data_IF_773938144293
#
_entry.id   IF_773938144293
#
_cell.length_a   1.000
_cell.length_b   1.000
_cell.length_c   1.000
_cell.angle_alpha   90.00
_cell.angle_beta   90.00
_cell.angle_gamma   90.00
#
_symmetry.space_group_name_H-M   'P 1'
#
loop_
_entity.id
_entity.type
_entity.pdbx_description
1 polymer ?
#
# COMPACT_ATOMS: atom_id res chain seq x y z
N UNK A 1 57.59 11.16 -5.28
CA UNK A 1 57.04 10.82 -4.03
C UNK A 1 55.99 11.91 -4.02
N UNK A 2 54.60 11.15 -4.03
CA UNK A 2 52.99 11.56 -3.96
C UNK A 2 52.42 12.60 -3.35
N UNK A 3 51.50 13.05 -3.33
CA UNK A 3 50.29 13.90 -2.74
C UNK A 3 49.42 15.02 -3.83
N UNK A 4 48.22 14.82 -4.05
CA UNK A 4 46.91 14.11 -3.84
C UNK A 4 46.15 13.99 -4.52
N UNK A 5 45.10 13.10 -4.76
CA UNK A 5 44.06 12.63 -5.50
C UNK A 5 43.13 13.99 -4.64
N UNK A 6 42.49 14.40 -6.05
CA UNK A 6 41.15 15.14 -5.88
C UNK A 6 40.28 14.31 -6.21
N UNK A 7 39.41 13.74 -5.55
CA UNK A 7 38.01 13.27 -6.00
C UNK A 7 36.99 14.37 -6.36
N UNK A 8 36.62 13.67 -7.21
CA UNK A 8 34.98 14.60 -7.75
C UNK A 8 34.12 14.38 -6.56
N UNK A 9 33.51 15.41 -6.08
CA UNK A 9 32.29 15.62 -5.52
C UNK A 9 31.11 15.34 -6.21
N UNK A 10 30.62 13.81 -6.28
CA UNK A 10 29.38 13.47 -7.19
C UNK A 10 28.21 14.47 -6.55
N UNK A 11 27.84 14.37 -7.33
CA UNK A 11 26.33 15.41 -7.83
C UNK A 11 25.34 14.76 -6.45
N UNK A 12 25.00 15.72 -5.97
CA UNK A 12 24.17 15.61 -4.92
C UNK A 12 22.77 15.78 -4.99
N UNK A 13 22.28 15.07 -6.26
CA UNK A 13 21.12 14.89 -6.61
C UNK A 13 20.36 13.82 -6.47
N UNK A 14 20.92 12.78 -5.80
CA UNK A 14 20.10 11.85 -5.37
C UNK A 14 18.57 12.29 -4.41
N UNK A 15 17.73 12.01 -4.46
CA UNK A 15 16.07 12.15 -4.04
C UNK A 15 16.34 10.69 -3.70
N UNK A 16 16.84 11.21 -1.92
CA UNK A 16 16.85 9.67 -1.25
C UNK A 16 15.36 10.07 -0.38
N UNK A 17 14.62 9.27 -1.61
CA UNK A 17 13.43 8.68 -0.74
C UNK A 17 13.51 7.61 -0.08
N UNK A 18 13.27 7.75 1.53
CA UNK A 18 14.28 6.08 2.08
C UNK A 18 12.92 5.16 1.73
N UNK A 19 13.44 4.26 0.88
CA UNK A 19 12.75 3.12 1.08
C UNK A 19 11.96 2.53 2.09
N UNK A 20 11.19 2.92 2.53
CA UNK A 20 10.82 2.51 3.99
C UNK A 20 10.73 0.95 4.10
N UNK A 21 11.70 0.58 5.18
CA UNK A 21 11.93 -0.86 5.02
C UNK A 21 10.52 -1.81 5.15
N UNK A 22 10.77 -3.32 4.82
CA UNK A 22 9.46 -3.73 5.09
C UNK A 22 9.44 -3.74 6.26
N UNK A 23 9.83 -3.85 7.22
CA UNK A 23 9.68 -3.90 8.82
C UNK A 23 8.90 -2.43 9.48
N UNK A 24 9.49 -1.30 9.00
CA UNK A 24 8.53 0.23 9.17
C UNK A 24 7.17 0.11 8.38
N UNK A 25 7.03 -0.50 7.06
CA UNK A 25 5.75 -1.04 6.83
C UNK A 25 5.04 -1.39 7.41
N UNK A 26 5.25 -2.51 7.70
CA UNK A 26 4.62 -3.64 8.65
C UNK A 26 3.90 -2.80 10.12
N UNK A 27 5.04 -2.44 10.92
CA UNK A 27 4.81 -1.74 11.97
C UNK A 27 3.89 -0.62 12.30
N UNK A 28 3.76 0.25 10.65
CA UNK A 28 2.76 1.62 10.62
C UNK A 28 1.62 0.69 10.05
N UNK A 29 1.40 -0.68 9.09
CA UNK A 29 0.04 -1.26 8.66
C UNK A 29 -0.05 -1.50 10.44
N UNK A 30 0.45 -2.04 11.10
CA UNK A 30 0.41 -3.03 12.76
C UNK A 30 -0.58 -1.87 13.19
N UNK A 31 -0.10 -0.58 14.15
CA UNK A 31 -0.50 0.36 14.29
C UNK A 31 -1.88 0.53 14.01
N UNK A 32 -2.10 0.93 12.33
CA UNK A 32 -3.41 1.51 11.48
C UNK A 32 -4.45 0.40 11.41
N UNK A 33 -3.95 -1.05 12.16
CA UNK A 33 -5.21 -1.80 11.79
C UNK A 33 -5.59 -2.09 13.43
N UNK A 34 -4.18 -1.60 14.21
CA UNK A 34 -4.71 -1.95 16.02
C UNK A 34 -6.02 -0.67 16.27
N UNK A 35 -5.73 0.20 15.40
CA UNK A 35 -6.67 1.37 15.64
C UNK A 35 -8.23 1.43 15.11
N UNK A 36 -8.11 -0.16 14.88
CA UNK A 36 -9.70 -0.53 13.98
C UNK A 36 -10.79 0.71 13.42
N UNK A 37 -9.28 1.57 12.47
CA UNK A 37 -10.22 2.77 11.55
C UNK A 37 -10.52 2.18 10.34
N UNK A 38 -11.41 2.88 9.62
CA UNK A 38 -11.98 2.55 8.44
C UNK A 38 -11.52 3.12 7.42
N UNK A 39 -10.60 2.67 6.71
CA UNK A 39 -10.09 3.07 5.39
C UNK A 39 -10.69 3.67 4.13
N UNK A 40 -10.41 4.32 3.32
CA UNK A 40 -10.93 4.34 1.92
C UNK A 40 -9.88 4.45 1.16
N UNK A 41 -9.92 3.89 0.30
CA UNK A 41 -8.51 3.45 -0.91
C UNK A 41 -9.44 3.95 -2.37
N UNK A 42 -8.56 4.65 -2.76
CA UNK A 42 -8.90 5.41 -4.41
C UNK A 42 -8.03 4.93 -5.51
N UNK A 43 -8.28 3.78 -6.28
CA UNK A 43 -7.20 3.77 -7.33
C UNK A 43 -7.43 4.76 -8.34
N UNK A 44 -5.95 5.11 -8.26
CA UNK A 44 -5.26 6.13 -9.07
C UNK A 44 -5.89 5.76 -11.23
N UNK A 45 -6.39 4.30 -11.28
CA UNK A 45 -6.97 4.32 -12.72
C UNK A 45 -8.24 4.83 -13.13
N UNK A 46 -8.17 5.54 -13.98
CA UNK A 46 -9.76 6.57 -14.47
C UNK A 46 -10.65 5.64 -14.75
N UNK A 47 -11.94 6.22 -13.81
CA UNK A 47 -13.38 5.36 -14.11
C UNK A 47 -13.27 4.14 -12.95
N UNK A 48 -12.32 3.65 -12.10
CA UNK A 48 -12.80 2.83 -10.80
C UNK A 48 -13.31 3.77 -10.02
N UNK A 49 -13.98 3.03 -9.42
CA UNK A 49 -14.47 3.77 -8.16
C UNK A 49 -13.65 3.48 -6.70
N UNK A 50 -13.91 4.56 -5.62
CA UNK A 50 -12.98 4.70 -4.55
C UNK A 50 -13.47 3.44 -3.89
N UNK A 51 -12.76 2.36 -2.76
CA UNK A 51 -13.36 1.65 -2.02
C UNK A 51 -13.25 2.04 -0.83
N UNK A 52 -14.47 1.85 -0.22
CA UNK A 52 -14.80 3.10 0.98
C UNK A 52 -14.88 1.77 2.42
N UNK A 53 -14.92 2.35 3.66
CA UNK A 53 -15.14 1.23 4.36
C UNK A 53 -14.75 0.23 4.89
N UNK A 54 -12.88 0.13 4.22
CA UNK A 54 -12.44 -1.07 4.35
C UNK A 54 -11.67 -1.00 5.82
N UNK A 55 -11.51 -1.92 6.46
CA UNK A 55 -10.63 -2.59 7.08
C UNK A 55 -9.49 -3.43 6.39
N UNK A 56 -7.53 -2.77 6.87
CA UNK A 56 -7.02 -2.97 6.60
C UNK A 56 -6.34 -4.12 7.40
N UNK A 57 -6.17 -5.72 7.00
CA UNK A 57 -5.61 -6.85 7.88
C UNK A 57 -4.18 -7.44 7.36
N UNK A 58 -3.05 -7.45 7.84
CA UNK A 58 -2.06 -7.79 7.16
C UNK A 58 -1.60 -9.21 6.99
N UNK A 59 -1.42 -10.23 6.36
CA UNK A 59 -1.33 -11.78 5.62
C UNK A 59 0.26 -11.76 5.69
N UNK A 60 0.73 -13.03 5.63
CA UNK A 60 1.88 -13.32 5.25
C UNK A 60 1.67 -13.06 2.94
N UNK A 61 0.44 -12.93 2.61
CA UNK A 61 0.42 -13.09 1.45
C UNK A 61 0.62 -11.45 0.76
N UNK A 62 0.31 -10.67 1.70
CA UNK A 62 0.16 -8.78 1.01
C UNK A 62 -0.99 -8.32 2.52
N UNK A 63 -1.46 -7.30 2.06
CA UNK A 63 -2.58 -6.75 2.42
C UNK A 63 -4.09 -7.76 2.64
N UNK A 64 -4.92 -7.80 3.02
CA UNK A 64 -5.74 -8.09 2.95
C UNK A 64 -6.89 -7.30 3.21
N UNK A 65 -8.00 -6.60 2.48
CA UNK A 65 -9.17 -5.65 2.48
C UNK A 65 -10.19 -6.01 2.72
N UNK A 66 -10.92 -6.21 4.01
CA UNK A 66 -12.62 -6.30 4.04
C UNK A 66 -13.11 -4.99 3.96
N UNK A 67 -14.12 -5.55 3.64
CA UNK A 67 -15.30 -3.73 3.30
C UNK A 67 -16.35 -4.35 3.92
N UNK A 68 -16.99 -3.47 4.56
CA UNK A 68 -18.20 -3.49 5.48
C UNK A 68 -19.48 -3.98 5.06
N UNK A 69 -19.72 -3.78 3.35
CA UNK A 69 -20.93 -3.76 2.73
C UNK A 69 -21.06 -5.16 1.69
N UNK A 70 -19.32 -5.38 1.62
CA UNK A 70 -19.25 -6.32 0.67
C UNK A 70 -19.02 -6.37 -0.52
N UNK A 71 -19.45 -5.04 -1.60
CA UNK A 71 -19.59 -4.74 -2.48
C UNK A 71 -17.95 -4.41 -3.35
N UNK A 72 -17.69 -5.42 -3.56
CA UNK A 72 -16.27 -5.14 -4.43
C UNK A 72 -15.91 -4.94 -6.01
N UNK A 73 -15.47 -4.28 -6.39
CA UNK A 73 -15.60 -3.49 -8.15
C UNK A 73 -14.80 -4.83 -8.13
N UNK A 74 -15.01 -4.80 -9.39
CA UNK A 74 -14.49 -6.42 -10.64
C UNK A 74 -12.83 -5.65 -10.54
N UNK A 75 -11.87 -7.05 -10.27
CA UNK A 75 -10.97 -7.06 -9.83
C UNK A 75 -10.25 -6.50 -11.30
N UNK A 76 -10.32 -6.83 -12.18
CA UNK A 76 -9.81 -5.91 -13.40
C UNK A 76 -9.88 -4.24 -12.96
N UNK A 77 -10.65 -3.87 -12.67
CA UNK A 77 -10.43 -2.45 -12.41
C UNK A 77 -9.71 -2.06 -11.55
N UNK A 78 -9.22 -3.24 -10.83
CA UNK A 78 -8.16 -2.58 -9.53
C UNK A 78 -6.66 -3.49 -9.58
N UNK A 79 -7.12 -4.14 -11.08
CA UNK A 79 -5.74 -4.75 -11.61
C UNK A 79 -4.49 -3.53 -12.10
N UNK A 80 -3.39 -3.21 -11.44
CA UNK A 80 -2.25 -2.79 -11.70
C UNK A 80 -2.62 -1.12 -11.58
N UNK A 81 -4.00 -1.00 -10.38
CA UNK A 81 -4.29 0.14 -10.19
C UNK A 81 -3.33 0.66 -8.63
N UNK A 82 -2.57 1.85 -8.74
CA UNK A 82 -2.41 2.36 -7.44
C UNK A 82 -3.30 2.63 -6.45
N UNK A 83 -3.36 2.21 -5.17
CA UNK A 83 -4.36 2.50 -4.40
C UNK A 83 -3.74 3.31 -3.36
N UNK A 84 -4.27 4.73 -3.54
CA UNK A 84 -4.14 5.46 -2.00
C UNK A 84 -4.81 5.94 -0.67
N UNK A 85 -4.69 5.80 0.24
CA UNK A 85 -5.63 5.78 1.90
C UNK A 85 -4.63 7.14 2.36
N UNK A 86 -5.25 7.84 3.27
CA UNK A 86 -5.14 8.89 4.19
C UNK A 86 -5.43 8.49 5.54
N UNK A 87 -4.73 8.09 6.45
CA UNK A 87 -5.34 7.69 7.51
C UNK A 87 -4.37 8.29 8.95
N UNK A 88 -4.93 8.97 9.41
CA UNK A 88 -4.36 9.60 10.89
C UNK A 88 -3.12 10.87 10.24
N UNK A 89 -3.24 11.27 8.87
CA UNK A 89 -2.19 12.21 8.67
C UNK A 89 -0.98 11.19 7.47
N UNK A 90 -1.39 9.94 7.95
CA UNK A 90 -0.02 8.84 6.87
C UNK A 90 -0.74 8.84 5.68
N UNK A 91 0.00 8.98 4.78
CA UNK A 91 -0.40 8.65 3.00
C UNK A 91 0.07 7.58 2.99
N UNK A 92 -0.61 6.40 2.30
CA UNK A 92 -0.44 5.15 2.48
C UNK A 92 -0.45 4.85 0.99
N UNK A 93 0.38 4.50 0.06
CA UNK A 93 0.74 4.77 -1.39
C UNK A 93 0.97 2.88 -1.71
N UNK A 94 -0.04 2.34 -2.53
CA UNK A 94 0.89 1.04 -3.19
C UNK A 94 -0.05 0.84 -4.35
N UNK A 95 0.24 -0.08 -4.99
CA UNK A 95 0.02 -1.08 -6.39
C UNK A 95 -0.60 -2.46 -6.05
N UNK A 96 -1.57 -2.25 -6.69
CA UNK A 96 -2.30 -3.41 -6.24
C UNK A 96 -2.24 -4.46 -7.48
N UNK A 97 -0.73 -4.95 -6.81
CA UNK A 97 0.01 -6.59 -7.88
C UNK A 97 -1.19 -7.67 -7.73
N UNK A 98 -1.35 -8.06 -8.42
CA UNK A 98 -2.72 -9.31 -8.73
C UNK A 98 -3.39 -9.47 -7.58
N UNK A 99 -4.21 -8.21 -7.54
CA UNK A 99 -5.40 -8.42 -6.59
C UNK A 99 -6.12 -9.54 -6.88
N UNK A 100 -6.58 -10.03 -5.87
CA UNK A 100 -7.64 -11.13 -5.65
C UNK A 100 -8.83 -11.21 -4.79
N UNK A 101 -9.85 -11.74 -5.38
CA UNK A 101 -11.47 -12.04 -4.29
C UNK A 101 -11.14 -13.45 -3.63
N UNK A 102 -11.10 -13.25 -2.65
CA UNK A 102 -11.08 -14.66 -1.88
C UNK A 102 -12.29 -14.94 -0.78
N UNK A 103 -12.60 -15.90 -0.60
CA UNK A 103 -13.57 -16.22 0.49
C UNK A 103 -12.53 -16.22 1.78
N UNK A 104 -12.87 -15.59 3.01
CA UNK A 104 -12.43 -15.55 4.28
C UNK A 104 -13.39 -15.52 5.49
N UNK A 105 -13.25 -16.61 6.40
CA UNK A 105 -14.13 -16.56 7.67
C UNK A 105 -15.50 -15.84 6.84
N UNK A 106 -16.26 -16.44 5.85
CA UNK A 106 -17.36 -16.51 5.11
C UNK A 106 -17.74 -15.26 4.82
N UNK A 107 -16.84 -14.38 4.78
CA UNK A 107 -16.78 -13.32 3.21
C UNK A 107 -15.82 -13.04 2.73
N UNK A 108 -16.16 -12.26 1.55
CA UNK A 108 -15.13 -12.11 0.64
C UNK A 108 -14.21 -10.65 0.98
N UNK A 109 -13.14 -11.21 0.69
CA UNK A 109 -11.64 -9.94 1.15
C UNK A 109 -10.73 -10.20 -0.26
N UNK A 110 -10.45 -9.04 -0.51
CA UNK A 110 -9.70 -8.52 -1.54
C UNK A 110 -8.03 -8.30 -0.82
N UNK A 111 -7.70 -9.89 -1.79
CA UNK A 111 -6.13 -9.50 -0.91
C UNK A 111 -4.89 -8.88 -2.38
N UNK A 112 -4.26 -8.14 -1.84
CA UNK A 112 -3.29 -7.43 -2.82
C UNK A 112 -1.97 -7.41 -2.31
N UNK A 113 -0.80 -7.58 -3.18
CA UNK A 113 0.60 -7.70 -2.61
C UNK A 113 1.22 -6.26 -1.42
N UNK A 114 2.24 -6.80 -1.31
CA UNK A 114 2.54 -5.59 -0.18
C UNK A 114 2.95 -3.97 -0.68
N UNK A 115 2.49 -3.22 -0.29
CA UNK A 115 3.09 -1.89 -0.20
C UNK A 115 4.44 -1.92 -0.37
#
# INVERSE_FOLDING_TARGET
MSLLAAEPQGDRNLAYQPETDAQTIRLILTELMASRERVRLAPTRAGARPLEDLRLQVSEQGLRLTQADNAWPAVAELADATLTAEVRGIRLRFEAVAPQLQAFEGRTVLTVGWP
#
